data_IF_597233861349
#
_entry.id   IF_597233861349
#
_cell.length_a   1.000
_cell.length_b   1.000
_cell.length_c   1.000
_cell.angle_alpha   90.00
_cell.angle_beta   90.00
_cell.angle_gamma   90.00
#
_symmetry.space_group_name_H-M   'P 1'
#
loop_
_entity.id
_entity.type
_entity.pdbx_description
1 polymer ?
#
# COMPACT_ATOMS: atom_id res chain seq x y z
N UNK A 1 10.86 13.41 9.44
CA UNK A 1 9.82 11.89 8.86
C UNK A 1 11.04 11.86 7.76
N UNK A 2 11.26 10.82 7.53
CA UNK A 2 11.71 10.77 5.78
C UNK A 2 10.85 10.23 5.10
N UNK A 3 10.95 10.83 4.27
CA UNK A 3 10.00 10.85 2.26
C UNK A 3 9.32 9.81 1.99
N UNK A 4 10.21 8.86 2.26
CA UNK A 4 9.39 7.21 1.86
C UNK A 4 8.04 6.95 2.79
N UNK A 5 8.43 7.44 4.49
CA UNK A 5 7.29 7.60 5.09
C UNK A 5 6.29 8.05 5.06
N UNK A 6 6.48 9.54 4.91
CA UNK A 6 5.32 10.32 4.39
C UNK A 6 4.36 9.83 3.10
N UNK A 7 5.27 9.57 1.99
CA UNK A 7 4.33 8.77 1.02
C UNK A 7 3.75 7.23 0.72
N UNK A 8 4.03 6.77 1.77
CA UNK A 8 3.75 5.91 2.71
C UNK A 8 2.29 6.21 2.98
N UNK A 9 2.51 6.52 4.36
CA UNK A 9 1.69 7.58 4.98
C UNK A 9 0.19 7.52 4.41
N UNK A 10 0.60 8.59 2.47
CA UNK A 10 -0.01 9.17 2.09
C UNK A 10 -1.05 8.26 1.56
N UNK A 11 -0.58 7.61 0.80
CA UNK A 11 -0.84 6.00 -0.09
C UNK A 11 -2.49 5.59 1.13
N UNK A 12 -1.28 5.09 1.99
CA UNK A 12 -2.57 4.25 3.26
C UNK A 12 -3.34 5.16 3.37
N UNK A 13 -3.62 6.83 3.54
CA UNK A 13 -4.67 7.55 3.70
C UNK A 13 -5.25 7.67 2.45
N UNK A 14 -4.71 7.53 1.30
CA UNK A 14 -6.03 7.75 0.25
C UNK A 14 -6.57 6.33 -0.24
N UNK A 15 -5.82 4.86 0.55
CA UNK A 15 -6.93 3.73 -0.04
C UNK A 15 -8.08 3.80 1.74
N UNK A 16 -7.99 3.79 2.51
CA UNK A 16 -9.01 4.26 3.64
C UNK A 16 -9.82 5.44 3.37
N UNK A 17 -9.87 6.57 2.72
CA UNK A 17 -10.55 7.06 2.02
C UNK A 17 -11.72 6.35 1.06
N UNK A 18 -10.69 5.88 0.06
CA UNK A 18 -11.71 5.18 -1.01
C UNK A 18 -11.79 3.99 -0.45
N UNK A 19 -11.82 3.09 0.64
CA UNK A 19 -12.59 2.46 1.01
C UNK A 19 -13.74 2.67 1.70
N UNK A 20 -13.88 3.53 2.76
CA UNK A 20 -14.71 4.39 2.84
C UNK A 20 -15.60 4.85 2.22
N UNK A 21 -15.11 5.64 0.76
CA UNK A 21 -16.69 5.93 -0.32
C UNK A 21 -16.89 5.02 -0.80
N UNK A 22 -16.27 3.38 -0.97
CA UNK A 22 -16.54 2.74 -1.55
C UNK A 22 -17.65 1.99 -0.31
N UNK A 23 -17.37 1.76 0.88
CA UNK A 23 -18.17 1.13 1.99
C UNK A 23 -19.70 2.13 1.87
N UNK A 24 -19.66 3.71 2.05
CA UNK A 24 -20.40 4.22 1.74
C UNK A 24 -21.47 3.77 0.73
N UNK A 25 -20.86 3.70 -0.60
CA UNK A 25 -21.75 3.89 -1.65
C UNK A 25 -22.44 2.09 -1.59
N UNK A 26 -21.76 1.51 -1.54
CA UNK A 26 -22.35 0.09 -1.60
C UNK A 26 -23.37 -0.43 -0.19
N UNK A 27 -23.16 0.10 1.30
CA UNK A 27 -24.03 0.21 2.06
C UNK A 27 -23.86 1.54 2.65
N UNK A 28 -25.00 2.06 2.35
CA UNK A 28 -25.45 3.41 2.77
C UNK A 28 -25.89 3.59 4.33
N UNK A 29 -25.69 2.33 5.36
CA UNK A 29 -26.05 2.56 6.66
C UNK A 29 -25.14 1.57 7.46
N UNK A 30 -24.24 1.27 6.41
CA UNK A 30 -23.10 0.38 7.27
C UNK A 30 -22.37 1.44 8.13
N UNK A 31 -22.09 0.71 9.71
CA UNK A 31 -21.18 1.74 10.40
C UNK A 31 -19.72 2.03 9.76
N UNK A 32 -19.78 3.56 9.89
CA UNK A 32 -17.96 4.15 8.99
C UNK A 32 -17.10 4.64 9.95
N UNK A 33 -17.58 4.06 11.06
CA UNK A 33 -16.80 4.62 12.58
C UNK A 33 -15.30 4.60 12.60
N UNK A 34 -14.73 2.88 12.60
CA UNK A 34 -13.39 2.45 12.60
C UNK A 34 -12.65 3.07 11.64
N UNK A 35 -13.40 2.84 10.54
CA UNK A 35 -12.71 3.98 8.82
C UNK A 35 -12.40 5.18 9.43
N UNK A 36 -13.32 5.81 9.89
CA UNK A 36 -13.25 7.43 10.49
C UNK A 36 -12.24 7.57 11.33
N UNK A 37 -11.73 6.90 12.29
CA UNK A 37 -10.94 6.91 13.09
C UNK A 37 -9.95 6.86 12.66
N UNK A 38 -9.55 5.75 11.93
CA UNK A 38 -8.13 5.25 11.25
C UNK A 38 -7.78 6.28 10.49
N UNK A 39 -8.53 7.26 9.52
CA UNK A 39 -8.21 8.01 8.86
C UNK A 39 -7.57 9.28 9.52
N UNK A 40 -8.80 9.73 10.54
CA UNK A 40 -8.03 10.87 11.44
C UNK A 40 -6.94 10.26 12.47
N UNK A 41 -6.18 9.34 12.79
CA UNK A 41 -5.30 8.88 13.44
C UNK A 41 -3.90 9.48 11.97
N UNK A 42 -3.81 8.28 11.10
CA UNK A 42 -2.93 8.71 10.12
C UNK A 42 -2.86 9.75 9.67
N UNK A 43 -3.80 10.63 9.79
CA UNK A 43 -3.76 12.14 8.84
C UNK A 43 -3.86 13.20 9.94
N UNK A 44 -3.44 12.89 11.54
CA UNK A 44 -3.31 13.72 12.54
C UNK A 44 -1.85 14.21 12.64
N UNK A 45 -0.85 13.34 12.07
CA UNK A 45 0.81 13.98 12.09
C UNK A 45 1.13 14.34 10.42
N UNK A 46 -0.09 14.29 9.64
CA UNK A 46 0.56 15.30 8.63
C UNK A 46 0.18 16.71 8.41
N UNK A 47 1.34 17.17 7.73
CA UNK A 47 1.78 18.87 7.70
C UNK A 47 0.56 19.27 7.45
N UNK A 48 0.31 20.43 7.72
CA UNK A 48 -1.23 21.38 7.69
C UNK A 48 -1.00 21.08 6.05
N UNK A 49 -0.12 22.15 5.47
CA UNK A 49 -0.28 22.11 3.97
C UNK A 49 -0.53 21.14 2.94
N UNK A 50 0.16 19.44 3.16
CA UNK A 50 0.11 18.54 2.71
C UNK A 50 -1.20 17.73 3.14
N UNK A 51 -1.81 18.15 4.18
CA UNK A 51 -3.06 17.91 4.49
C UNK A 51 -4.12 18.02 3.73
N UNK A 52 -4.11 19.63 3.93
CA UNK A 52 -4.92 20.28 2.82
C UNK A 52 -5.20 20.30 1.35
N UNK A 53 -4.08 19.70 1.02
CA UNK A 53 -3.91 19.41 -0.39
C UNK A 53 -4.33 18.37 -0.62
N UNK A 54 -3.89 17.00 -0.19
CA UNK A 54 -4.68 15.84 0.05
C UNK A 54 -5.98 15.82 -0.26
N UNK A 55 -6.68 16.31 0.73
CA UNK A 55 -7.75 16.23 1.14
C UNK A 55 -8.33 17.24 -0.17
N UNK A 56 -8.37 18.24 -0.71
CA UNK A 56 -8.83 18.84 -1.87
C UNK A 56 -8.99 17.93 -2.74
N UNK A 57 -7.81 17.33 -3.07
CA UNK A 57 -7.46 16.46 -4.14
C UNK A 57 -8.88 14.92 -4.45
N UNK A 58 -8.62 14.19 -2.60
CA UNK A 58 -9.73 13.34 -2.73
C UNK A 58 -11.00 13.48 -3.05
N UNK A 59 -11.27 14.81 -2.59
CA UNK A 59 -12.34 15.02 -3.06
C UNK A 59 -13.18 15.13 -4.65
N UNK A 60 -11.80 15.40 -5.55
CA UNK A 60 -12.06 15.74 -6.84
C UNK A 60 -11.76 14.11 -7.59
N UNK A 61 -10.95 13.16 -6.77
CA UNK A 61 -10.74 12.58 -7.46
C UNK A 61 -10.22 11.35 -6.27
N UNK A 62 -10.80 9.95 -6.73
CA UNK A 62 -10.18 9.05 -5.84
C UNK A 62 -9.05 8.45 -5.36
N UNK A 63 -8.14 9.41 -6.45
CA UNK A 63 -6.34 9.01 -6.48
C UNK A 63 -5.95 10.48 -6.54
N UNK A 64 -5.01 10.53 -5.52
CA UNK A 64 -4.36 11.88 -5.09
C UNK A 64 -2.95 11.56 -5.08
N UNK A 65 -2.22 9.99 -5.10
CA UNK A 65 -0.98 9.82 -4.47
C UNK A 65 -1.05 8.76 -5.58
N UNK A 66 0.14 8.95 -6.86
CA UNK A 66 -0.03 8.00 -7.97
C UNK A 66 1.15 7.90 -8.34
N UNK A 67 1.51 6.30 -9.01
CA UNK A 67 3.24 5.84 -9.46
C UNK A 67 3.37 6.61 -10.54
N UNK A 68 4.47 7.12 -10.73
CA UNK A 68 5.40 7.12 -12.17
C UNK A 68 5.43 5.86 -13.20
N UNK A 69 4.90 5.49 -14.38
CA UNK A 69 4.58 4.65 -14.93
C UNK A 69 5.23 4.93 -16.67
N UNK A 70 6.15 4.43 -16.96
CA UNK A 70 7.21 4.64 -18.20
C UNK A 70 7.27 6.32 -18.39
N UNK A 71 7.49 7.34 -17.19
CA UNK A 71 7.51 8.39 -17.26
C UNK A 71 6.78 9.03 -17.52
N UNK A 72 5.78 8.33 -17.12
CA UNK A 72 4.43 9.11 -17.42
C UNK A 72 3.62 9.05 -15.64
N UNK A 73 3.10 10.09 -15.63
CA UNK A 73 2.39 10.15 -14.47
C UNK A 73 1.14 9.22 -14.64
N UNK A 74 0.48 8.42 -13.97
CA UNK A 74 -0.66 7.36 -14.03
C UNK A 74 -2.44 7.98 -13.72
N UNK A 75 -1.87 9.38 -13.45
CA UNK A 75 -2.77 9.59 -12.82
C UNK A 75 -3.56 11.02 -14.06
N UNK A 76 -3.22 11.27 -15.00
CA UNK A 76 -3.28 12.28 -15.91
C UNK A 76 -2.56 11.86 -17.41
N UNK A 77 -1.80 10.85 -17.48
CA UNK A 77 -1.26 10.56 -18.59
C UNK A 77 -0.22 11.56 -19.20
N UNK A 78 0.08 12.37 -18.48
CA UNK A 78 1.32 13.39 -19.55
C UNK A 78 2.37 12.43 -18.99
N UNK A 79 3.75 13.08 -20.07
CA UNK A 79 4.97 12.59 -20.08
C UNK A 79 5.47 13.63 -18.86
N UNK A 80 6.27 13.35 -17.61
CA UNK A 80 6.58 13.70 -16.90
C UNK A 80 8.29 14.29 -17.84
N UNK A 81 8.86 15.26 -17.46
CA UNK A 81 10.46 15.71 -17.33
C UNK A 81 11.49 15.22 -16.86
N UNK A 82 12.43 14.67 -17.64
CA UNK A 82 13.65 14.31 -16.94
C UNK A 82 14.02 14.62 -15.54
N UNK A 83 14.20 16.23 -15.67
CA UNK A 83 14.01 17.14 -13.85
C UNK A 83 13.15 16.79 -13.40
N UNK A 84 12.25 16.52 -12.95
CA UNK A 84 10.89 15.78 -12.70
C UNK A 84 11.28 14.31 -11.78
N UNK A 85 11.03 13.40 -13.16
CA UNK A 85 11.58 12.20 -12.69
C UNK A 85 13.08 11.91 -11.88
N UNK A 86 13.81 13.06 -11.94
CA UNK A 86 15.29 12.45 -11.25
C UNK A 86 14.85 13.33 -10.02
N UNK A 87 13.74 14.28 -9.29
CA UNK A 87 13.48 14.94 -8.09
C UNK A 87 12.76 13.96 -7.77
N UNK A 88 11.86 13.19 -8.45
CA UNK A 88 10.80 12.29 -7.63
C UNK A 88 11.39 10.86 -7.16
N UNK A 89 13.24 10.72 -7.91
CA UNK A 89 13.73 9.26 -8.02
C UNK A 89 15.02 9.78 -6.62
N UNK A 90 15.26 11.41 -6.22
CA UNK A 90 16.01 11.68 -4.81
C UNK A 90 15.17 11.51 -3.98
N UNK A 91 14.08 11.33 -4.17
CA UNK A 91 13.22 11.28 -2.91
C UNK A 91 13.29 12.58 -1.64
N UNK A 92 13.62 13.33 -1.82
CA UNK A 92 14.61 14.51 -0.73
C UNK A 92 13.31 15.20 -0.40
N UNK A 93 11.69 15.41 -1.20
CA UNK A 93 10.94 15.87 -0.81
C UNK A 93 9.77 15.36 -1.96
N UNK A 94 8.19 15.74 -1.71
CA UNK A 94 7.49 15.64 -1.80
C UNK A 94 7.59 16.18 -3.22
N UNK A 95 6.90 15.29 -4.60
CA UNK A 95 6.79 16.07 -5.65
C UNK A 95 5.50 15.69 -6.55
N UNK A 96 5.10 16.87 -6.69
CA UNK A 96 3.66 16.81 -7.37
C UNK A 96 3.98 16.78 -9.27
N UNK A 97 2.79 16.05 -9.87
CA UNK A 97 2.85 16.23 -11.12
C UNK A 97 2.02 17.85 -11.37
N UNK A 98 3.21 18.32 -12.09
CA UNK A 98 2.81 19.96 -12.71
C UNK A 98 1.51 20.32 -13.37
N UNK A 99 1.03 18.88 -14.11
CA UNK A 99 -0.68 19.25 -14.89
C UNK A 99 -1.58 18.84 -13.29
N UNK A 100 -1.55 17.65 -12.91
CA UNK A 100 -2.66 17.27 -12.13
C UNK A 100 -3.03 17.68 -11.01
N UNK A 101 -1.34 17.73 -10.26
CA UNK A 101 -0.90 18.39 -8.88
C UNK A 101 -1.05 16.72 -8.15
N UNK A 102 -1.41 15.71 -8.46
CA UNK A 102 -1.14 14.98 -7.15
C UNK A 102 0.15 14.48 -7.29
N UNK A 103 0.60 13.91 -5.94
CA UNK A 103 1.57 13.42 -5.07
C UNK A 103 1.94 12.15 -6.54
N UNK A 104 3.84 12.35 -6.73
CA UNK A 104 4.24 11.20 -7.36
C UNK A 104 5.33 10.17 -6.77
N UNK A 105 4.91 9.18 -7.12
CA UNK A 105 6.51 8.56 -6.47
C UNK A 105 6.55 7.24 -7.22
N UNK A 106 7.78 6.80 -7.52
CA UNK A 106 8.06 5.42 -7.73
C UNK A 106 7.60 3.94 -7.07
N UNK A 107 7.26 3.48 -7.82
CA UNK A 107 7.43 1.91 -6.82
C UNK A 107 8.02 1.33 -6.23
N UNK A 108 8.58 1.08 -7.11
CA UNK A 108 10.18 0.43 -7.23
C UNK A 108 11.17 1.36 -5.57
N UNK A 109 11.14 2.21 -5.28
CA UNK A 109 11.92 3.10 -4.34
C UNK A 109 10.99 2.57 -2.75
N UNK A 110 9.73 2.54 -3.00
CA UNK A 110 8.89 2.20 -1.78
C UNK A 110 9.62 0.67 -1.51
N UNK A 111 9.78 -0.24 -2.58
CA UNK A 111 10.26 -1.74 -2.42
C UNK A 111 11.38 -1.75 -2.04
N UNK A 112 12.21 -0.86 -2.49
CA UNK A 112 13.75 -1.19 -2.55
C UNK A 112 14.34 -0.72 -1.29
N UNK A 113 14.02 0.29 -0.47
CA UNK A 113 14.18 0.84 0.73
C UNK A 113 13.93 -0.04 1.85
N UNK A 114 12.99 -0.78 1.42
CA UNK A 114 12.39 -1.63 2.64
C UNK A 114 13.44 -3.11 2.59
N UNK A 115 13.94 -3.43 1.75
CA UNK A 115 15.19 -4.04 0.93
C UNK A 115 16.29 -4.08 1.39
N UNK A 116 16.94 -2.97 1.73
CA UNK A 116 18.13 -2.53 1.63
C UNK A 116 19.36 -3.23 2.81
N UNK A 117 18.43 -4.14 3.86
CA UNK A 117 19.04 -4.97 4.41
C UNK A 117 19.57 -6.90 3.75
N UNK A 118 19.03 -6.90 2.33
CA UNK A 118 19.37 -7.83 1.81
C UNK A 118 20.59 -8.23 0.98
N UNK A 119 21.34 -9.09 1.39
CA UNK A 119 22.79 -8.90 0.24
C UNK A 119 21.64 -9.53 -1.00
N UNK A 120 22.44 -9.00 -1.87
CA UNK A 120 21.65 -9.82 -3.64
C UNK A 120 22.96 -10.19 -3.85
N UNK A 121 22.73 -11.27 -3.81
CA UNK A 121 23.60 -12.56 -4.66
C UNK A 121 22.86 -13.14 -5.87
N UNK A 122 21.90 -13.17 -6.18
CA UNK A 122 20.97 -13.60 -7.79
C UNK A 122 20.35 -13.11 -8.14
N UNK A 123 20.21 -13.03 -9.91
CA UNK A 123 19.79 -12.38 -10.30
C UNK A 123 17.97 -12.30 -10.21
N UNK A 124 17.33 -11.45 -10.66
CA UNK A 124 16.24 -11.26 -10.19
C UNK A 124 15.12 -11.59 -11.11
N UNK A 125 14.44 -13.04 -10.65
CA UNK A 125 13.43 -13.84 -11.27
C UNK A 125 12.56 -12.86 -11.95
N UNK A 126 12.46 -12.89 -13.81
CA UNK A 126 11.39 -12.18 -14.76
C UNK A 126 9.65 -12.96 -14.16
N UNK A 127 9.13 -11.78 -14.34
CA UNK A 127 7.57 -12.08 -14.18
C UNK A 127 6.88 -12.66 -13.10
N UNK A 128 5.96 -14.02 -12.74
CA UNK A 128 5.38 -13.98 -11.36
C UNK A 128 6.17 -14.44 -10.74
N UNK A 129 7.46 -14.92 -10.57
CA UNK A 129 8.63 -15.20 -10.35
C UNK A 129 8.80 -14.06 -9.42
N UNK A 130 8.51 -13.13 -9.39
CA UNK A 130 8.85 -11.83 -8.56
C UNK A 130 8.17 -12.05 -7.52
N UNK A 131 7.14 -12.08 -7.49
CA UNK A 131 6.07 -11.64 -6.59
C UNK A 131 5.20 -12.89 -5.86
N UNK A 132 5.76 -14.30 -5.99
CA UNK A 132 5.63 -15.64 -5.75
C UNK A 132 7.01 -16.51 -5.72
N UNK A 133 6.61 -17.55 -4.68
CA UNK A 133 7.73 -18.55 -4.67
C UNK A 133 7.18 -19.60 -4.70
N UNK A 134 7.42 -20.64 -5.23
CA UNK A 134 6.34 -22.40 -4.76
C UNK A 134 6.68 -23.10 -3.01
N UNK A 135 7.70 -21.95 -2.70
CA UNK A 135 7.88 -22.55 -0.88
C UNK A 135 6.80 -22.02 -0.44
N UNK A 136 5.97 -20.83 -0.81
CA UNK A 136 5.29 -20.17 -0.10
C UNK A 136 4.09 -20.70 -0.60
N UNK A 137 3.59 -21.50 -1.50
CA UNK A 137 2.26 -22.27 -1.69
C UNK A 137 2.30 -23.16 -0.36
N UNK A 138 1.02 -23.05 0.07
CA UNK A 138 0.55 -24.06 1.25
C UNK A 138 -0.69 -24.47 0.39
N UNK A 139 -0.60 -26.01 0.73
CA UNK A 139 -2.26 -26.75 0.10
C UNK A 139 -1.96 -28.13 0.82
N UNK A 140 -3.36 -28.66 1.36
CA UNK A 140 -4.04 -27.65 2.12
C UNK A 140 -3.72 -26.78 2.93
N UNK A 141 -4.80 -25.83 3.15
CA UNK A 141 -4.94 -24.64 4.30
C UNK A 141 -5.36 -25.87 5.45
N UNK A 142 -4.97 -25.66 7.03
CA UNK A 142 -5.28 -26.31 7.66
C UNK A 142 -6.57 -25.45 8.33
N UNK A 143 -5.78 -24.20 8.53
CA UNK A 143 -7.10 -23.32 9.02
C UNK A 143 -8.61 -23.12 8.97
N UNK A 144 -9.62 -22.72 9.67
CA UNK A 144 -10.98 -22.82 9.14
C UNK A 144 -11.15 -21.25 9.43
N UNK A 145 -10.23 -20.57 10.40
CA UNK A 145 -10.93 -19.22 10.34
C UNK A 145 -9.86 -18.31 9.72
N UNK A 146 -10.15 -16.95 9.43
CA UNK A 146 -9.10 -16.00 8.97
C UNK A 146 -8.09 -15.63 9.93
N UNK A 147 -7.91 -15.93 11.09
CA UNK A 147 -6.92 -16.00 11.70
C UNK A 147 -5.96 -16.73 11.64
N UNK A 148 -6.99 -18.36 11.95
CA UNK A 148 -5.97 -19.17 11.71
C UNK A 148 -4.80 -19.42 10.07
N UNK A 149 -5.64 -18.97 8.96
CA UNK A 149 -5.39 -18.64 7.29
C UNK A 149 -3.92 -17.99 7.90
N UNK A 150 -4.65 -16.70 7.82
CA UNK A 150 -3.15 -15.94 8.09
C UNK A 150 -2.21 -16.67 8.91
N UNK A 151 -1.91 -16.95 10.19
CA UNK A 151 -1.61 -17.19 10.84
C UNK A 151 -0.69 -18.10 10.20
N UNK A 152 -0.93 -19.38 9.46
CA UNK A 152 -0.21 -20.26 8.56
C UNK A 152 0.76 -20.07 7.56
N UNK A 153 -0.13 -18.91 7.01
CA UNK A 153 0.79 -18.18 5.61
C UNK A 153 1.49 -16.94 6.23
N UNK A 154 1.55 -16.64 7.34
CA UNK A 154 2.01 -15.65 8.21
C UNK A 154 3.80 -16.32 8.40
N UNK A 155 3.59 -17.78 9.33
CA UNK A 155 4.44 -18.70 9.66
C UNK A 155 5.44 -18.84 8.65
N UNK A 156 4.52 -19.72 7.41
CA UNK A 156 5.30 -20.14 5.97
C UNK A 156 6.17 -19.02 5.81
N UNK A 157 6.17 -17.76 5.81
CA UNK A 157 6.68 -16.58 4.87
C UNK A 157 8.11 -16.20 5.82
N UNK A 158 7.88 -16.53 7.15
CA UNK A 158 8.72 -16.30 8.16
C UNK A 158 9.78 -17.53 8.29
N UNK A 159 9.50 -18.90 8.00
CA UNK A 159 10.05 -20.36 7.85
C UNK A 159 11.04 -19.86 6.38
N UNK A 160 10.23 -19.62 5.91
CA UNK A 160 11.03 -19.09 4.31
C UNK A 160 12.00 -17.98 3.93
N UNK A 161 12.11 -17.19 5.45
CA UNK A 161 12.90 -16.32 5.44
C UNK A 161 12.31 -15.05 4.40
N UNK A 162 11.03 -15.09 4.51
CA UNK A 162 10.81 -13.58 3.71
C UNK A 162 10.24 -12.71 4.55
N UNK A 163 10.33 -12.82 5.53
CA UNK A 163 9.79 -11.68 7.05
C UNK A 163 11.00 -12.37 8.05
N UNK A 164 11.08 -11.47 8.76
CA UNK A 164 11.58 -11.15 10.28
C UNK A 164 10.96 -12.12 10.73
N UNK A 165 9.91 -11.66 11.47
CA UNK A 165 8.67 -11.66 12.41
C UNK A 165 6.91 -12.38 11.77
N UNK A 166 6.75 -13.29 11.75
CA UNK A 166 5.55 -13.87 10.97
C UNK A 166 4.64 -13.49 12.20
N UNK A 167 4.94 -13.41 13.35
CA UNK A 167 3.67 -12.96 14.13
C UNK A 167 3.42 -11.54 14.52
N UNK A 168 4.54 -10.44 14.21
CA UNK A 168 3.76 -8.91 13.80
C UNK A 168 3.37 -9.06 12.86
N UNK A 169 4.27 -9.86 11.43
CA UNK A 169 3.27 -9.69 9.86
C UNK A 169 1.95 -10.00 10.82
N UNK A 170 1.03 -10.72 11.26
CA UNK A 170 -0.17 -11.24 11.45
C UNK A 170 -1.08 -10.08 12.32
N UNK A 171 -0.18 -9.69 13.23
CA UNK A 171 -0.93 -8.77 14.13
C UNK A 171 -1.39 -7.74 12.80
N UNK A 172 -0.87 -7.31 12.22
CA UNK A 172 -0.65 -6.24 11.18
C UNK A 172 -2.00 -6.47 10.21
N UNK A 173 -1.93 -8.02 9.53
CA UNK A 173 -2.82 -8.69 8.41
C UNK A 173 -4.12 -8.52 9.27
N UNK A 174 -3.93 -8.61 10.81
CA UNK A 174 -5.42 -8.95 11.48
C UNK A 174 -6.24 -7.64 11.39
N UNK A 175 -5.03 -6.90 12.01
CA UNK A 175 -5.76 -4.82 11.92
C UNK A 175 -6.27 -4.39 10.46
N UNK A 176 -4.99 -5.00 9.41
CA UNK A 176 -6.13 -4.73 8.20
C UNK A 176 -7.38 -5.57 7.98
N UNK A 177 -7.82 -6.30 7.90
CA UNK A 177 -8.41 -7.49 7.82
C UNK A 177 -9.21 -6.75 8.64
N UNK A 178 -9.67 -6.07 10.06
CA UNK A 178 -10.65 -5.59 10.45
C UNK A 178 -11.11 -4.35 10.06
N UNK A 179 -10.19 -3.65 9.19
CA UNK A 179 -10.58 -2.14 8.42
C UNK A 179 -12.05 -3.05 7.35
N UNK A 180 -11.26 -3.71 6.75
CA UNK A 180 -12.25 -4.20 5.72
C UNK A 180 -11.77 -5.28 5.41
N UNK A 181 -12.62 -6.51 5.02
CA UNK A 181 -12.31 -7.33 4.75
C UNK A 181 -11.82 -7.32 3.36
N UNK A 182 -11.12 -8.57 3.26
CA UNK A 182 -10.10 -8.61 1.88
C UNK A 182 -10.89 -9.92 1.02
N UNK A 183 -11.45 -10.60 1.80
CA UNK A 183 -12.50 -11.44 1.00
C UNK A 183 -13.29 -10.97 -0.05
N UNK A 184 -13.21 -11.97 -1.11
CA UNK A 184 -14.02 -11.50 -1.90
C UNK A 184 -15.13 -13.09 -2.61
N UNK A 185 -15.97 -12.62 -3.35
CA UNK A 185 -17.06 -13.64 -3.74
C UNK A 185 -16.08 -15.04 -4.38
N UNK A 186 -17.11 -16.15 -4.03
CA UNK A 186 -16.49 -17.22 -4.51
C UNK A 186 -15.28 -18.08 -3.88
N UNK A 187 -15.53 -17.68 -2.71
CA UNK A 187 -14.07 -18.29 -1.16
C UNK A 187 -13.12 -18.29 -1.55
N UNK A 188 -12.29 -16.74 -2.28
CA UNK A 188 -10.89 -16.66 -2.70
C UNK A 188 -11.14 -15.20 -1.88
N UNK A 189 -10.02 -15.13 -0.85
CA UNK A 189 -9.54 -13.73 -0.30
C UNK A 189 -8.00 -13.36 -1.21
N UNK A 190 -7.83 -11.73 -0.64
CA UNK A 190 -6.49 -11.36 -1.10
C UNK A 190 -5.91 -10.53 0.16
N UNK A 191 -5.59 -10.77 0.89
CA UNK A 191 -4.97 -10.31 2.25
C UNK A 191 -3.77 -9.61 2.07
N UNK A 192 -3.78 -8.32 2.07
CA UNK A 192 -2.57 -7.69 1.74
C UNK A 192 -2.21 -6.39 3.18
N UNK A 193 -0.76 -6.52 3.38
CA UNK A 193 -0.18 -5.28 4.47
C UNK A 193 0.46 -4.38 3.44
N UNK A 194 0.66 -3.31 4.15
CA UNK A 194 1.71 -2.44 3.96
C UNK A 194 2.65 -2.27 5.19
N UNK A 195 3.79 -2.05 5.05
CA UNK A 195 4.97 -2.11 6.32
C UNK A 195 5.37 -0.81 6.31
#
# INVERSE_FOLDING_TARGET
MTNSKLINQLIQLQELVVARMQKKAAMPKAPLGALDQNIALLGADLPAPIKSHLNRLLQKTPEAVVPIINENCSGCGIQLTHSQINDVHRADDLHRCLNCTRYLYYPSEIVARERAGRVYGEKSPNGVARFSAPSLMVSPLAGTTPEEVLGELCQRMQREAFVEDGNQLLELAMQREAIISTAVDSGMAFPHIRG
#
